data_IF_350882965937
#
_entry.id   IF_350882965937
#
_cell.length_a   1.000
_cell.length_b   1.000
_cell.length_c   1.000
_cell.angle_alpha   90.00
_cell.angle_beta   90.00
_cell.angle_gamma   90.00
#
_symmetry.space_group_name_H-M   'P 1'
#
loop_
_entity.id
_entity.type
_entity.pdbx_description
1 polymer ?
#
# COMPACT_ATOMS: atom_id res chain seq x y z
N UNK A 1 -17.01 -37.93 6.03
CA UNK A 1 -18.38 -37.94 6.87
C UNK A 1 -18.86 -36.61 7.56
N UNK A 2 -18.19 -35.62 7.92
CA UNK A 2 -18.49 -34.03 8.32
C UNK A 2 -18.71 -33.23 7.51
N UNK A 3 -18.64 -33.12 6.27
CA UNK A 3 -19.06 -32.31 5.38
C UNK A 3 -20.45 -32.63 4.86
N UNK A 4 -21.07 -33.35 4.87
CA UNK A 4 -22.40 -33.78 4.01
C UNK A 4 -23.46 -32.85 5.40
N UNK A 5 -23.03 -32.51 6.29
CA UNK A 5 -23.82 -31.85 7.64
C UNK A 5 -23.85 -30.61 7.65
N UNK A 6 -22.92 -30.11 6.71
CA UNK A 6 -23.26 -28.47 6.64
C UNK A 6 -23.62 -27.76 5.17
N UNK A 7 -23.97 -28.62 4.62
CA UNK A 7 -24.90 -27.88 3.25
C UNK A 7 -26.06 -27.98 3.58
N UNK A 8 -26.96 -27.20 3.69
CA UNK A 8 -28.22 -27.01 3.63
C UNK A 8 -29.16 -27.17 2.51
N UNK A 9 -30.56 -28.21 2.86
CA UNK A 9 -31.53 -28.05 1.64
C UNK A 9 -31.29 -27.97 -0.02
N UNK A 10 -31.22 -26.43 0.57
CA UNK A 10 -31.48 -25.57 -0.46
C UNK A 10 -30.16 -25.05 -0.85
N UNK A 11 -29.14 -25.36 -0.77
CA UNK A 11 -27.66 -25.17 -1.86
C UNK A 11 -27.94 -26.59 -2.54
N UNK A 12 -28.52 -28.10 -2.26
CA UNK A 12 -28.03 -29.33 -3.08
C UNK A 12 -29.28 -28.70 -3.97
N UNK A 13 -30.18 -27.81 -3.66
CA UNK A 13 -31.46 -28.18 -4.87
C UNK A 13 -30.69 -26.71 -5.90
N UNK A 14 -29.83 -25.79 -5.51
CA UNK A 14 -29.38 -25.13 -6.69
C UNK A 14 -28.30 -25.32 -7.06
N UNK A 15 -27.50 -26.17 -6.77
CA UNK A 15 -26.13 -27.12 -7.35
C UNK A 15 -26.59 -27.93 -7.89
N UNK A 16 -28.00 -29.00 -7.69
CA UNK A 16 -28.40 -29.78 -9.49
C UNK A 16 -28.70 -29.20 -10.28
N UNK A 17 -29.21 -27.69 -10.09
CA UNK A 17 -29.51 -26.81 -11.46
C UNK A 17 -28.06 -26.47 -12.36
N UNK A 18 -26.75 -26.83 -11.59
CA UNK A 18 -25.76 -26.27 -12.36
C UNK A 18 -25.46 -27.60 -13.29
N UNK A 19 -25.20 -27.86 -14.80
CA UNK A 19 -24.52 -28.91 -15.32
C UNK A 19 -23.14 -29.19 -15.08
N UNK A 20 -22.95 -29.54 -14.19
CA UNK A 20 -21.56 -29.91 -13.24
C UNK A 20 -21.05 -30.88 -14.35
N UNK A 21 -21.80 -31.54 -15.32
CA UNK A 21 -21.24 -33.27 -15.84
C UNK A 21 -20.04 -32.46 -16.40
N UNK A 22 -19.29 -31.29 -16.70
CA UNK A 22 -18.19 -31.09 -17.58
C UNK A 22 -16.76 -30.86 -16.69
N UNK A 23 -17.28 -30.97 -15.12
CA UNK A 23 -16.30 -30.71 -14.19
C UNK A 23 -16.00 -31.72 -13.57
N UNK A 24 -14.40 -32.31 -13.58
CA UNK A 24 -14.42 -33.92 -12.81
C UNK A 24 -14.90 -33.55 -11.48
N UNK A 25 -14.99 -34.79 -10.80
CA UNK A 25 -15.71 -35.04 -9.48
C UNK A 25 -14.48 -34.50 -8.70
N UNK A 26 -14.88 -33.93 -7.50
CA UNK A 26 -14.26 -33.21 -6.55
C UNK A 26 -13.46 -34.48 -6.09
N UNK A 27 -14.02 -35.98 -5.87
CA UNK A 27 -13.51 -36.91 -5.07
C UNK A 27 -12.23 -37.59 -5.73
N UNK A 28 -11.81 -37.05 -6.99
CA UNK A 28 -11.13 -37.44 -8.10
C UNK A 28 -10.11 -36.84 -7.21
N UNK A 29 -9.84 -35.23 -6.68
CA UNK A 29 -9.10 -34.53 -6.45
C UNK A 29 -8.61 -34.61 -5.20
N UNK A 30 -8.95 -35.32 -4.37
CA UNK A 30 -8.98 -35.72 -2.72
C UNK A 30 -7.46 -35.78 -1.95
N UNK A 31 -6.93 -36.57 -3.37
CA UNK A 31 -5.38 -37.22 -3.00
C UNK A 31 -4.55 -35.92 -3.54
N UNK A 32 -5.13 -34.45 -4.61
CA UNK A 32 -4.29 -33.40 -4.49
C UNK A 32 -4.79 -32.31 -3.86
N UNK A 33 -5.77 -32.09 -2.85
CA UNK A 33 -6.54 -31.37 -2.20
C UNK A 33 -5.65 -31.37 -0.96
N UNK A 34 -4.83 -30.96 -0.47
CA UNK A 34 -4.29 -30.66 1.08
C UNK A 34 -5.27 -29.94 1.47
N UNK A 35 -6.51 -30.26 1.82
CA UNK A 35 -7.09 -29.19 2.91
C UNK A 35 -6.58 -29.13 3.98
N UNK A 36 -6.18 -28.06 4.53
CA UNK A 36 -5.67 -27.84 5.91
C UNK A 36 -7.17 -27.12 6.27
N UNK A 37 -7.20 -28.16 7.46
CA UNK A 37 -8.61 -28.00 8.14
C UNK A 37 -8.29 -26.79 8.97
N UNK A 38 -7.33 -25.86 9.53
CA UNK A 38 -7.31 -24.70 9.79
C UNK A 38 -7.46 -23.45 8.69
N UNK A 39 -7.93 -23.66 7.40
CA UNK A 39 -8.86 -22.61 6.53
C UNK A 39 -9.93 -22.58 7.47
N UNK A 40 -9.99 -21.39 7.48
CA UNK A 40 -11.12 -20.98 8.07
C UNK A 40 -12.43 -21.09 6.87
N UNK A 41 -13.52 -21.57 7.81
CA UNK A 41 -14.55 -22.46 7.23
C UNK A 41 -14.91 -21.27 5.77
N UNK A 42 -15.02 -21.95 4.67
CA UNK A 42 -15.32 -21.35 3.22
C UNK A 42 -16.34 -20.59 3.76
N UNK A 43 -16.24 -19.25 3.67
CA UNK A 43 -16.86 -18.04 3.68
C UNK A 43 -18.34 -18.70 2.92
N UNK A 44 -19.14 -18.48 4.06
CA UNK A 44 -20.78 -19.40 2.85
C UNK A 44 -20.79 -18.41 2.16
N UNK A 45 -20.69 -18.49 0.60
CA UNK A 45 -21.18 -17.63 -0.44
C UNK A 45 -21.90 -17.53 -0.41
N UNK A 46 -22.84 -16.50 -0.40
CA UNK A 46 -24.31 -16.25 -0.26
C UNK A 46 -24.63 -16.24 -1.90
N UNK A 47 -24.92 -17.47 -2.15
CA UNK A 47 -25.31 -18.18 -3.26
C UNK A 47 -27.06 -17.72 -3.97
N UNK A 48 -27.44 -16.88 -3.30
CA UNK A 48 -28.50 -15.98 -3.65
C UNK A 48 -27.88 -14.30 -3.84
N UNK A 49 -26.92 -13.90 -3.71
CA UNK A 49 -26.39 -13.07 -3.74
C UNK A 49 -25.90 -12.99 -5.57
N UNK A 50 -26.02 -13.98 -5.97
CA UNK A 50 -26.02 -14.37 -8.08
C UNK A 50 -27.08 -14.08 -8.01
N UNK A 51 -26.84 -13.10 -8.67
CA UNK A 51 -28.16 -12.54 -9.50
C UNK A 51 -28.34 -13.48 -11.14
N UNK A 52 -28.99 -12.65 -12.01
CA UNK A 52 -29.35 -13.76 -13.22
C UNK A 52 -28.15 -13.69 -14.40
N UNK A 53 -26.86 -12.60 -13.88
CA UNK A 53 -25.93 -12.72 -14.40
C UNK A 53 -24.49 -13.24 -13.88
N UNK A 54 -24.75 -14.49 -13.59
CA UNK A 54 -23.83 -14.83 -12.67
C UNK A 54 -22.64 -15.49 -12.60
N UNK A 55 -21.93 -14.63 -13.73
CA UNK A 55 -20.27 -15.08 -14.05
C UNK A 55 -19.88 -13.76 -13.28
N UNK A 56 -20.39 -12.17 -13.62
CA UNK A 56 -19.37 -11.06 -12.47
C UNK A 56 -19.94 -11.65 -11.51
N UNK A 57 -20.57 -11.62 -10.83
CA UNK A 57 -21.20 -11.75 -9.52
C UNK A 57 -20.35 -12.98 -8.88
N UNK A 58 -20.07 -14.26 -9.33
CA UNK A 58 -18.55 -15.28 -9.15
C UNK A 58 -17.62 -14.25 -9.02
N UNK A 59 -17.21 -13.59 -9.99
CA UNK A 59 -16.05 -13.30 -9.89
C UNK A 59 -15.48 -11.73 -8.67
N UNK A 60 -16.93 -11.18 -8.85
CA UNK A 60 -17.24 -10.34 -7.58
C UNK A 60 -16.73 -11.12 -6.58
N UNK A 61 -17.57 -11.76 -6.35
CA UNK A 61 -17.76 -13.24 -4.94
C UNK A 61 -16.61 -13.48 -4.60
N UNK A 62 -15.60 -13.95 -5.36
CA UNK A 62 -13.69 -14.77 -4.90
C UNK A 62 -13.04 -13.36 -4.42
N UNK A 63 -13.22 -12.78 -5.16
CA UNK A 63 -12.36 -11.54 -5.14
C UNK A 63 -12.55 -10.40 -3.75
N UNK A 64 -13.83 -10.61 -2.95
CA UNK A 64 -14.64 -10.57 -1.80
C UNK A 64 -14.50 -11.34 -0.77
N UNK A 65 -13.34 -12.80 -0.86
CA UNK A 65 -13.33 -13.20 0.18
C UNK A 65 -12.49 -12.71 1.11
N UNK A 66 -12.50 -12.81 2.50
CA UNK A 66 -11.83 -12.37 3.56
C UNK A 66 -10.49 -13.25 3.53
N UNK A 67 -10.40 -14.71 3.08
CA UNK A 67 -9.55 -15.53 3.25
C UNK A 67 -8.40 -14.92 2.01
N UNK A 68 -8.69 -14.37 1.24
CA UNK A 68 -7.58 -14.33 -0.30
C UNK A 68 -7.30 -13.30 0.20
N UNK A 69 -5.83 -13.24 -0.87
CA UNK A 69 -4.97 -12.19 -0.95
C UNK A 69 -4.45 -12.50 -2.43
N UNK A 70 -4.27 -11.07 -2.87
CA UNK A 70 -4.17 -11.15 -4.30
C UNK A 70 -3.63 -10.29 -5.09
N UNK A 71 -2.20 -10.10 -5.52
CA UNK A 71 -1.73 -8.67 -6.51
C UNK A 71 -1.80 -8.94 -7.58
N UNK A 72 -2.23 -8.01 -8.59
CA UNK A 72 -1.69 -7.72 -10.04
C UNK A 72 -0.65 -6.53 -10.15
N UNK A 73 -0.16 -6.32 -10.95
CA UNK A 73 0.76 -6.04 -11.11
C UNK A 73 1.52 -5.53 -13.15
N UNK A 74 1.07 -4.59 -13.72
CA UNK A 74 1.34 -4.33 -15.00
C UNK A 74 2.37 -3.28 -15.22
N UNK A 75 3.22 -3.63 -16.19
CA UNK A 75 4.90 -2.74 -16.02
C UNK A 75 4.68 -2.42 -17.82
N UNK A 76 5.14 -1.51 -18.15
CA UNK A 76 5.33 -0.97 -19.70
C UNK A 76 7.07 -0.30 -19.36
N UNK A 77 7.08 -0.45 -20.68
CA UNK A 77 8.33 0.13 -20.90
C UNK A 77 8.44 0.82 -22.47
N UNK A 78 8.32 2.11 -22.30
CA UNK A 78 8.19 3.19 -24.08
C UNK A 78 9.29 3.99 -23.86
N UNK A 79 10.03 3.99 -24.99
CA UNK A 79 10.86 5.39 -25.56
C UNK A 79 11.80 6.03 -24.12
N UNK A 80 12.11 5.14 -23.47
CA UNK A 80 13.18 5.63 -22.06
C UNK A 80 11.73 5.38 -20.72
N UNK A 81 11.03 5.43 -21.04
CA UNK A 81 9.60 5.41 -19.97
C UNK A 81 9.23 4.30 -19.32
N UNK A 82 9.75 4.09 -18.06
CA UNK A 82 8.24 3.17 -17.11
C UNK A 82 7.33 2.95 -16.46
N UNK A 83 6.38 2.64 -16.20
CA UNK A 83 4.95 3.05 -15.95
C UNK A 83 5.30 1.49 -15.45
N UNK A 84 4.49 1.72 -14.20
CA UNK A 84 4.06 0.46 -13.23
C UNK A 84 2.40 0.80 -12.65
N UNK A 85 2.09 -0.14 -13.11
CA UNK A 85 0.26 0.09 -12.39
C UNK A 85 0.34 -1.48 -11.57
N UNK A 86 0.00 -1.05 -10.27
CA UNK A 86 -0.06 -2.23 -8.94
C UNK A 86 -1.49 -2.19 -8.68
N UNK A 87 -1.79 -3.26 -8.30
CA UNK A 87 -3.35 -3.31 -7.22
C UNK A 87 -3.31 -4.72 -6.37
N UNK A 88 -2.86 -4.52 -4.80
CA UNK A 88 -2.77 -5.45 -4.02
C UNK A 88 -4.31 -4.95 -3.13
N UNK A 89 -4.81 -6.84 -2.47
CA UNK A 89 -5.71 -6.65 -1.64
C UNK A 89 -5.04 -8.00 -0.64
N UNK A 90 -5.41 -7.79 0.51
CA UNK A 90 -5.06 -8.44 1.56
C UNK A 90 -6.28 -8.92 2.75
N UNK A 91 -7.52 -9.97 2.31
CA UNK A 91 -7.97 -10.30 3.22
C UNK A 91 -8.17 -10.14 4.46
N UNK A 92 -9.01 -9.79 5.54
CA UNK A 92 -9.20 -10.01 7.01
C UNK A 92 -8.34 -11.51 7.75
N UNK A 93 -9.23 -12.28 7.06
CA UNK A 93 -9.00 -13.62 7.52
C UNK A 93 -7.62 -14.20 7.21
N UNK A 94 -7.05 -13.23 6.26
CA UNK A 94 -5.86 -14.41 4.94
C UNK A 94 -4.54 -14.75 5.82
N UNK A 95 -4.22 -16.01 6.01
CA UNK A 95 -3.02 -16.39 6.70
C UNK A 95 -2.22 -16.70 5.78
N UNK A 96 -0.90 -15.92 6.37
CA UNK A 96 0.19 -17.12 5.76
C UNK A 96 1.34 -17.69 6.57
N UNK A 97 1.53 -18.72 5.82
CA UNK A 97 2.33 -19.59 6.80
C UNK A 97 3.80 -19.01 6.63
N UNK A 98 4.22 -18.91 5.47
CA UNK A 98 5.74 -17.93 4.93
C UNK A 98 6.23 -16.59 5.18
N UNK A 99 4.43 -15.12 6.06
CA UNK A 99 4.70 -14.61 6.73
C UNK A 99 3.36 -14.00 7.46
N UNK A 100 4.25 -14.52 8.33
CA UNK A 100 2.92 -14.42 9.75
C UNK A 100 2.94 -12.96 10.05
N UNK A 101 3.68 -11.92 9.71
CA UNK A 101 3.38 -10.16 9.67
C UNK A 101 3.09 -9.31 8.71
N UNK A 102 2.09 -10.59 7.59
CA UNK A 102 1.99 -9.44 6.74
C UNK A 102 0.50 -8.55 7.40
N UNK A 103 0.19 -7.53 6.71
CA UNK A 103 -0.87 -6.64 7.23
C UNK A 103 -1.93 -7.30 6.34
N UNK A 104 -3.03 -7.50 7.13
CA UNK A 104 -4.17 -8.20 6.89
C UNK A 104 -5.46 -7.27 6.74
N UNK A 105 -6.57 -6.94 5.87
CA UNK A 105 -7.28 -6.03 5.76
C UNK A 105 -7.26 -5.13 5.41
N UNK A 106 -6.56 -5.04 4.26
CA UNK A 106 -5.79 -3.62 3.20
C UNK A 106 -5.93 -4.38 1.49
N UNK A 107 -6.02 -2.70 1.17
CA UNK A 107 -6.28 -2.49 -0.30
C UNK A 107 -5.25 -1.35 -0.64
N UNK A 108 -4.50 -1.51 -1.87
CA UNK A 108 -3.71 -0.63 -2.39
C UNK A 108 -3.84 -1.28 -3.54
N UNK A 109 -3.52 0.33 -3.98
CA UNK A 109 -3.61 0.97 -5.16
C UNK A 109 -2.34 1.65 -5.72
N UNK A 110 -1.36 1.79 -6.99
CA UNK A 110 -0.60 2.58 -6.93
C UNK A 110 -0.04 2.57 -8.59
N UNK A 111 0.51 3.85 -9.06
CA UNK A 111 0.86 3.98 -10.39
C UNK A 111 2.03 4.88 -10.31
N UNK A 112 2.97 4.04 -10.61
CA UNK A 112 4.45 4.61 -10.92
C UNK A 112 4.42 4.68 -12.13
N UNK A 113 5.44 6.13 -12.53
CA UNK A 113 6.23 6.39 -14.05
C UNK A 113 7.75 7.13 -13.78
N UNK A 114 8.29 6.85 -14.41
CA UNK A 114 9.85 6.73 -14.06
C UNK A 114 10.46 7.28 -15.59
N UNK A 115 11.25 8.59 -15.78
CA UNK A 115 10.96 9.57 -17.25
C UNK A 115 12.93 9.40 -17.20
N UNK A 116 13.61 8.63 -18.35
CA UNK A 116 14.79 8.96 -18.28
C UNK A 116 15.41 10.08 -19.48
N UNK A 117 15.69 11.40 -19.16
CA UNK A 117 15.61 12.05 -20.42
C UNK A 117 17.08 12.59 -20.34
N UNK A 118 17.47 13.43 -21.81
CA UNK A 118 19.15 13.74 -21.45
C UNK A 118 19.85 12.93 -21.91
N UNK A 119 20.01 11.51 -22.20
CA UNK A 119 20.57 10.64 -22.24
C UNK A 119 21.09 10.22 -20.83
N UNK A 120 19.89 9.65 -20.12
CA UNK A 120 19.85 9.26 -18.66
C UNK A 120 20.63 10.54 -17.83
N UNK A 121 20.62 11.74 -18.14
CA UNK A 121 21.76 12.87 -17.36
C UNK A 121 20.20 13.40 -16.33
N UNK A 122 18.85 13.11 -16.71
CA UNK A 122 17.63 13.37 -15.87
C UNK A 122 17.00 12.48 -15.72
N UNK A 123 16.71 11.86 -14.56
CA UNK A 123 15.84 10.95 -14.08
C UNK A 123 14.76 11.47 -13.24
N UNK A 124 13.48 11.24 -13.64
CA UNK A 124 12.25 11.68 -13.09
C UNK A 124 11.41 10.76 -12.34
N UNK A 125 10.94 10.38 -11.18
CA UNK A 125 10.02 9.21 -10.92
C UNK A 125 8.74 10.50 -10.27
N UNK A 126 7.75 10.17 -10.50
CA UNK A 126 6.40 10.50 -10.01
C UNK A 126 5.80 9.04 -9.63
N UNK A 127 4.92 9.46 -8.95
CA UNK A 127 4.18 8.17 -7.76
C UNK A 127 3.02 8.48 -7.02
N UNK A 128 1.92 7.78 -7.56
CA UNK A 128 0.99 8.21 -6.17
C UNK A 128 0.14 6.48 -5.90
N UNK A 129 -0.37 6.77 -4.66
CA UNK A 129 -0.20 5.89 -4.12
C UNK A 129 -1.64 6.01 -3.08
N UNK A 130 -3.14 5.14 -3.56
CA UNK A 130 -3.99 4.82 -2.67
C UNK A 130 -4.04 3.38 -1.60
N UNK A 131 -4.25 3.51 -0.57
CA UNK A 131 -4.02 2.54 0.44
C UNK A 131 -5.47 2.59 1.53
N UNK A 132 -6.57 1.56 1.71
CA UNK A 132 -8.26 1.40 2.61
C UNK A 132 -7.12 0.19 3.60
N UNK A 133 -7.50 0.63 4.36
CA UNK A 133 -7.35 -0.27 5.73
C UNK A 133 -8.61 -0.66 6.53
N UNK A 134 -8.60 -1.61 7.04
CA UNK A 134 -10.34 -1.97 7.55
C UNK A 134 -11.29 -2.61 6.37
N UNK A 135 -10.99 -3.38 5.14
CA UNK A 135 -11.70 -3.00 3.81
C UNK A 135 -13.26 -3.68 4.09
N UNK A 136 -13.15 -4.84 5.25
CA UNK A 136 -14.12 -6.40 4.80
C UNK A 136 -14.68 -6.22 6.39
N UNK A 137 -14.42 -5.05 6.84
CA UNK A 137 -14.95 -4.88 8.62
C UNK A 137 -16.82 -4.27 8.21
N UNK A 138 -17.51 -4.51 8.82
CA UNK A 138 -18.37 -3.70 9.30
C UNK A 138 -18.01 -2.43 10.24
N UNK A 139 -17.12 -1.95 9.64
CA UNK A 139 -16.93 -0.69 10.64
C UNK A 139 -17.38 0.56 9.42
N UNK A 140 -18.26 1.51 10.02
CA UNK A 140 -18.76 2.31 9.00
C UNK A 140 -17.41 3.58 8.62
N UNK A 141 -16.43 3.86 9.41
CA UNK A 141 -15.27 3.99 8.58
C UNK A 141 -13.80 3.47 8.44
N UNK A 142 -13.93 3.57 7.08
CA UNK A 142 -12.36 3.06 6.68
C UNK A 142 -11.30 3.89 6.66
N UNK A 143 -10.25 4.12 6.95
CA UNK A 143 -9.06 4.25 6.82
C UNK A 143 -8.09 4.30 5.65
N UNK A 144 -8.30 5.94 5.67
CA UNK A 144 -7.32 6.10 3.95
C UNK A 144 -6.23 6.55 4.15
N UNK A 145 -5.46 6.61 3.16
CA UNK A 145 -3.73 6.89 2.88
C UNK A 145 -3.82 7.22 1.74
N UNK A 146 -3.48 8.46 1.32
CA UNK A 146 -2.84 9.00 -0.22
C UNK A 146 -1.62 9.17 -0.16
N UNK A 147 -0.50 9.01 -1.13
CA UNK A 147 0.57 8.85 -0.91
C UNK A 147 0.96 9.83 -2.36
N UNK A 148 1.38 10.71 -2.62
CA UNK A 148 1.96 11.61 -3.90
C UNK A 148 3.51 11.59 -3.71
N UNK A 149 4.28 11.28 -4.33
CA UNK A 149 5.43 11.17 -4.39
C UNK A 149 6.30 11.82 -6.05
N UNK A 150 7.00 13.01 -5.70
CA UNK A 150 7.80 12.95 -6.70
C UNK A 150 9.58 13.28 -6.38
N UNK A 151 10.08 12.97 -7.44
CA UNK A 151 11.96 12.80 -7.49
C UNK A 151 12.33 13.36 -8.78
N UNK A 152 13.30 13.83 -8.35
CA UNK A 152 14.26 14.02 -9.76
C UNK A 152 15.71 13.39 -9.35
N UNK A 153 16.27 13.00 -10.39
CA UNK A 153 17.68 12.68 -10.24
C UNK A 153 18.60 13.32 -11.26
N UNK A 154 19.38 14.58 -11.06
CA UNK A 154 20.28 15.11 -12.18
C UNK A 154 21.66 14.64 -12.08
N UNK A 155 22.21 13.94 -13.31
CA UNK A 155 23.93 14.23 -13.12
C UNK A 155 24.17 14.74 -14.68
N UNK A 156 24.66 15.98 -14.34
CA UNK A 156 24.76 16.69 -15.52
C UNK A 156 25.89 16.48 -16.41
N UNK A 157 26.78 15.84 -16.03
CA UNK A 157 28.11 15.56 -16.00
C UNK A 157 29.12 15.49 -15.31
N UNK A 158 30.58 15.64 -16.13
CA UNK A 158 32.16 15.67 -15.20
C UNK A 158 31.94 16.99 -14.89
N UNK A 159 32.24 17.25 -13.22
CA UNK A 159 32.94 18.18 -12.73
C UNK A 159 31.79 18.96 -12.56
N UNK A 160 30.43 18.43 -12.67
CA UNK A 160 29.46 19.27 -12.27
C UNK A 160 28.90 18.40 -11.25
N UNK A 161 27.82 19.27 -9.92
CA UNK A 161 27.28 18.43 -8.49
C UNK A 161 26.09 17.39 -9.32
N UNK A 162 25.80 16.25 -8.61
CA UNK A 162 24.63 15.46 -8.85
C UNK A 162 23.70 16.24 -7.56
N UNK A 163 22.70 16.16 -8.05
CA UNK A 163 21.30 16.71 -7.18
C UNK A 163 20.23 15.44 -7.03
N UNK A 164 20.35 14.80 -6.19
CA UNK A 164 18.60 14.37 -5.87
C UNK A 164 17.89 14.90 -5.05
N UNK A 165 16.72 15.11 -5.73
CA UNK A 165 15.18 15.85 -4.92
C UNK A 165 14.09 14.70 -4.68
N UNK A 166 13.68 14.39 -3.70
CA UNK A 166 12.35 14.00 -3.47
C UNK A 166 11.60 14.76 -2.46
N UNK A 167 10.51 14.72 -2.96
CA UNK A 167 9.07 15.00 -2.34
C UNK A 167 7.99 13.99 -1.93
N UNK A 168 7.56 14.03 -1.11
CA UNK A 168 6.09 12.86 -0.51
C UNK A 168 6.00 13.33 0.42
N UNK A 169 4.54 13.51 -0.36
CA UNK A 169 2.84 14.22 0.70
C UNK A 169 2.23 12.79 0.44
N UNK A 170 1.71 12.37 2.08
CA UNK A 170 1.09 11.64 2.76
C UNK A 170 -0.76 12.41 3.39
N UNK A 171 -1.40 11.64 2.81
CA UNK A 171 -2.69 12.23 3.68
C UNK A 171 -2.95 11.36 4.15
N UNK A 172 -3.58 10.77 5.57
CA UNK A 172 -4.58 9.97 6.32
C UNK A 172 -5.82 10.58 6.68
N UNK A 173 -6.85 9.41 6.57
CA UNK A 173 -7.87 9.87 7.30
C UNK A 173 -8.65 8.77 7.85
N UNK A 174 -8.57 8.32 9.09
CA UNK A 174 -9.71 7.29 9.28
C UNK A 174 -11.28 7.37 9.49
N UNK A 175 -11.82 8.83 8.88
CA UNK A 175 -13.16 8.90 8.57
C UNK A 175 -14.23 9.06 10.07
N UNK A 176 -13.42 9.40 11.02
CA UNK A 176 -13.86 9.31 12.35
C UNK A 176 -14.19 11.05 12.33
N UNK A 177 -15.18 11.78 12.71
CA UNK A 177 -15.09 13.11 13.01
C UNK A 177 -16.05 13.47 13.83
N UNK A 178 -16.01 12.73 15.14
CA UNK A 178 -16.77 12.92 16.16
C UNK A 178 -15.45 11.90 17.36
N UNK A 179 -15.92 12.97 18.72
CA UNK A 179 -14.79 12.77 19.79
C UNK A 179 -15.88 12.14 20.54
N UNK A 180 -16.20 10.12 21.06
CA UNK A 180 -16.71 9.80 21.86
C UNK A 180 -16.67 10.08 23.01
N UNK A 181 -17.78 11.07 24.19
CA UNK A 181 -17.42 10.36 25.56
C UNK A 181 -18.31 9.54 25.93
N UNK A 182 -17.57 9.00 26.47
CA UNK A 182 -17.34 7.71 27.59
C UNK A 182 -18.11 8.49 28.99
N UNK A 183 -17.90 9.33 29.58
CA UNK A 183 -18.82 9.77 30.60
C UNK A 183 -19.12 11.00 30.93
N UNK A 184 -19.72 11.39 31.88
CA UNK A 184 -19.81 12.78 31.61
C UNK A 184 -18.32 13.88 32.07
N UNK A 185 -17.34 13.43 32.29
CA UNK A 185 -15.88 14.02 32.50
C UNK A 185 -14.99 13.23 31.42
N UNK A 186 -15.27 11.77 30.93
CA UNK A 186 -14.44 11.53 30.43
C UNK A 186 -14.50 11.55 28.62
N UNK A 187 -13.38 11.72 27.36
CA UNK A 187 -14.01 12.19 26.40
C UNK A 187 -12.64 10.95 25.84
N UNK A 188 -13.30 10.36 24.62
CA UNK A 188 -11.72 9.30 24.08
C UNK A 188 -11.70 10.29 22.16
N UNK A 189 -10.87 10.90 22.06
CA UNK A 189 -10.37 11.09 20.19
C UNK A 189 -9.86 10.12 19.94
N UNK A 190 -10.17 9.61 18.96
CA UNK A 190 -9.86 8.55 18.17
C UNK A 190 -9.76 9.21 16.44
N UNK A 191 -10.26 10.13 16.34
CA UNK A 191 -9.96 10.98 14.85
C UNK A 191 -8.71 11.34 14.64
N UNK A 192 -8.38 10.38 13.70
CA UNK A 192 -6.94 10.67 12.43
C UNK A 192 -7.60 11.47 11.37
N UNK A 193 -6.95 12.59 10.93
CA UNK A 193 -6.71 13.36 9.91
C UNK A 193 -5.39 14.17 10.16
N UNK A 194 -4.55 13.45 8.83
CA UNK A 194 -3.15 13.74 9.12
C UNK A 194 -2.31 14.38 8.09
N UNK A 195 -1.73 15.60 7.48
CA UNK A 195 -0.92 15.85 6.47
C UNK A 195 0.43 15.60 6.62
N UNK A 196 1.45 15.02 5.86
CA UNK A 196 2.81 15.10 6.07
C UNK A 196 3.34 15.19 4.51
N UNK A 197 4.34 16.20 4.79
CA UNK A 197 5.31 16.14 3.71
C UNK A 197 6.68 16.41 4.12
N UNK A 198 7.78 15.45 3.15
CA UNK A 198 8.56 15.02 3.43
C UNK A 198 9.68 15.69 2.64
N UNK A 199 10.51 16.60 2.59
CA UNK A 199 11.47 16.68 1.23
C UNK A 199 12.88 16.58 1.59
N UNK A 200 13.29 16.34 0.66
CA UNK A 200 14.57 15.52 1.02
C UNK A 200 15.67 16.01 0.06
N UNK A 201 16.78 16.90 0.20
CA UNK A 201 17.43 16.93 -1.14
C UNK A 201 18.83 16.69 -0.89
N UNK A 202 19.48 15.94 -1.57
CA UNK A 202 20.72 15.58 -1.60
C UNK A 202 21.79 16.34 -2.69
N UNK A 203 22.98 16.76 -2.55
CA UNK A 203 23.97 17.00 -3.52
C UNK A 203 25.25 16.61 -3.11
N UNK A 204 25.92 16.07 -4.11
CA UNK A 204 27.21 15.51 -4.38
C UNK A 204 27.99 16.30 -5.25
N UNK A 205 29.09 16.81 -5.10
CA UNK A 205 29.88 17.40 -6.25
C UNK A 205 31.61 16.71 -5.71
N UNK A 206 32.13 16.08 -6.81
CA UNK A 206 33.65 15.46 -6.66
C UNK A 206 34.01 16.73 -7.51
N UNK A 207 35.37 17.13 -6.90
CA UNK A 207 36.56 17.85 -7.55
C UNK A 207 37.69 18.00 -7.17
N UNK A 208 38.15 17.91 -8.19
CA UNK A 208 39.75 17.49 -7.98
C UNK A 208 41.00 18.53 -8.47
N UNK A 209 41.33 19.07 -7.47
CA UNK A 209 42.38 20.08 -7.02
C UNK A 209 43.78 19.51 -7.03
N UNK A 210 44.55 19.60 -6.06
CA UNK A 210 45.48 18.84 -5.76
C UNK A 210 45.41 17.36 -5.29
N UNK A 211 44.25 17.27 -4.68
CA UNK A 211 43.80 15.94 -4.34
C UNK A 211 41.86 15.61 -5.21
N UNK A 212 41.70 14.44 -4.84
CA UNK A 212 40.61 14.11 -4.64
C UNK A 212 39.35 14.80 -3.50
N UNK A 213 38.74 15.67 -3.53
CA UNK A 213 37.49 16.42 -2.79
C UNK A 213 36.57 15.94 -3.50
N UNK A 214 35.49 15.08 -2.35
CA UNK A 214 33.98 14.97 -2.16
C UNK A 214 33.46 15.92 -0.87
N UNK A 215 32.35 16.74 -1.79
CA UNK A 215 31.41 17.42 -1.09
C UNK A 215 30.20 17.11 -1.06
N UNK A 216 29.59 16.29 -0.12
CA UNK A 216 27.97 16.11 0.11
C UNK A 216 27.27 17.12 0.89
N UNK A 217 26.01 17.42 0.55
CA UNK A 217 25.20 17.96 1.15
C UNK A 217 23.82 17.09 1.70
N UNK A 218 23.11 17.18 2.94
CA UNK A 218 21.99 16.45 2.72
C UNK A 218 20.65 17.45 3.72
N UNK A 219 19.88 17.89 2.89
CA UNK A 219 18.44 18.33 3.57
C UNK A 219 17.61 17.57 3.70
N UNK A 220 16.84 17.34 4.82
CA UNK A 220 15.55 16.62 5.09
C UNK A 220 15.09 17.47 5.53
N UNK A 221 13.57 17.89 5.24
CA UNK A 221 12.32 18.56 5.78
C UNK A 221 11.18 17.59 6.05
N UNK A 222 10.66 17.77 6.95
CA UNK A 222 9.38 16.45 7.39
C UNK A 222 8.76 17.18 8.54
N UNK A 223 7.48 17.63 8.06
CA UNK A 223 6.25 18.30 8.32
C UNK A 223 4.69 17.54 8.83
N UNK A 224 4.37 17.22 9.83
CA UNK A 224 3.00 16.55 9.83
C UNK A 224 2.27 17.34 10.43
N UNK A 225 1.19 17.65 10.14
CA UNK A 225 -0.26 18.45 10.30
C UNK A 225 -1.04 18.14 10.58
N UNK A 226 -1.98 18.03 12.23
CA UNK A 226 -2.80 17.08 12.48
C UNK A 226 -4.64 18.80 12.15
N UNK A 227 -5.53 18.19 11.18
CA UNK A 227 -6.31 18.25 10.70
C UNK A 227 -7.43 19.24 11.47
N UNK A 228 -7.16 18.25 12.85
CA UNK A 228 -7.79 18.85 13.76
C UNK A 228 -7.62 19.93 14.67
N UNK A 229 -7.72 20.99 14.38
CA UNK A 229 -7.13 22.11 15.15
C UNK A 229 -7.88 22.08 16.92
N UNK A 230 -8.46 21.80 17.25
CA UNK A 230 -9.40 21.61 18.40
C UNK A 230 -8.78 20.75 19.40
N UNK A 231 -7.97 20.04 19.13
CA UNK A 231 -7.48 18.81 19.58
C UNK A 231 -6.17 19.46 20.45
N UNK A 232 -5.61 20.49 19.73
CA UNK A 232 -4.45 21.31 20.89
C UNK A 232 -5.24 21.92 22.10
N UNK A 233 -6.41 22.45 22.18
CA UNK A 233 -7.04 22.61 23.50
C UNK A 233 -7.47 21.31 24.55
N UNK A 234 -7.33 20.29 23.99
CA UNK A 234 -7.25 18.93 25.06
C UNK A 234 -6.28 18.23 25.03
N UNK A 235 -5.09 18.08 24.01
CA UNK A 235 -4.11 17.70 24.00
C UNK A 235 -3.06 18.30 23.73
N UNK A 236 -1.33 17.84 24.07
CA UNK A 236 -0.32 18.59 22.82
C UNK A 236 -0.49 18.86 21.70
N UNK A 237 -0.12 19.68 20.98
CA UNK A 237 -0.71 19.65 19.74
C UNK A 237 0.54 18.23 18.93
N UNK A 238 -0.56 17.88 17.91
CA UNK A 238 0.64 16.23 17.34
C UNK A 238 1.14 16.55 15.75
N UNK A 239 0.82 18.13 15.81
CA UNK A 239 1.72 19.02 14.87
C UNK A 239 3.97 18.61 15.35
N UNK A 240 4.28 18.12 14.09
CA UNK A 240 5.52 17.88 14.48
C UNK A 240 6.44 18.47 13.20
N UNK A 241 7.37 19.23 13.20
CA UNK A 241 8.14 20.13 12.39
C UNK A 241 9.84 19.43 12.45
N UNK A 242 10.32 18.64 11.58
CA UNK A 242 12.09 18.32 12.02
C UNK A 242 12.73 18.78 10.58
N UNK A 243 13.59 19.31 11.14
CA UNK A 243 14.53 19.90 9.96
C UNK A 243 16.05 19.28 10.32
N UNK A 244 16.90 18.71 9.20
CA UNK A 244 17.96 18.05 9.41
C UNK A 244 18.79 18.46 7.85
N UNK A 245 20.02 19.14 8.14
CA UNK A 245 21.23 19.60 7.39
C UNK A 245 22.45 19.08 7.62
N UNK A 246 22.62 18.09 7.04
CA UNK A 246 24.15 16.88 7.13
C UNK A 246 25.14 17.57 5.78
N UNK A 247 26.37 18.15 6.26
CA UNK A 247 27.44 18.80 5.39
C UNK A 247 28.81 17.91 5.41
N UNK A 248 29.28 17.53 4.53
CA UNK A 248 30.25 16.39 4.99
C UNK A 248 31.63 16.92 3.98
N UNK A 249 32.51 16.91 3.95
CA UNK A 249 33.66 17.47 2.36
C UNK A 249 34.19 15.68 3.01
N UNK A 250 35.05 15.25 2.46
CA UNK A 250 36.33 14.04 2.00
C UNK A 250 37.08 14.46 1.50
N UNK A 251 38.69 14.28 1.73
CA UNK A 251 39.59 14.38 0.97
C UNK A 251 40.81 12.86 0.95
N UNK A 252 41.06 12.25 -0.42
CA UNK A 252 41.50 11.59 -0.54
C UNK A 252 42.74 12.12 -0.77
N UNK A 253 43.59 11.40 -0.43
CA UNK A 253 45.49 12.15 -0.48
C UNK A 253 45.64 10.60 -1.30
N UNK A 254 46.03 11.14 -2.92
CA UNK A 254 47.00 10.41 -4.17
C UNK A 254 48.39 10.33 -3.31
N UNK A 255 48.89 9.60 -2.65
CA UNK A 255 50.00 9.10 -2.59
C UNK A 255 50.86 9.06 -3.94
N UNK A 256 52.22 9.72 -4.21
CA UNK A 256 52.76 8.94 -5.23
C UNK A 256 53.34 7.78 -5.14
#
# INVERSE_FOLDING_TARGET
AELDTLIDDSVDNKLSSFDLSSFPDPADYEQYLIINSNLAPLVPIDINAFGDNSTIDLVDAIFSMPSLAYRGRAITNFYGNYLALEYSQVGSEFNSLANPYIVKNKREWSITDKFKLFNNRLMLNIGYKHQDDDILTSVENVKTQNTLSFGFNAVPGPGLPTINFNYRSINRDNGIDQIVQLTDTTYTDNREKTHTNNIMVNLNHRFDLLWDHSLSGTFVNVEKEDKYTDRSQLFVDPSISTQVINVSLSTRYNSP
#
